data_IF_690760636791
#
_entry.id   IF_690760636791
#
_cell.length_a   1.000
_cell.length_b   1.000
_cell.length_c   1.000
_cell.angle_alpha   90.00
_cell.angle_beta   90.00
_cell.angle_gamma   90.00
#
_symmetry.space_group_name_H-M   'P 1'
#
loop_
_entity.id
_entity.type
_entity.pdbx_description
1 polymer ?
#
# COMPACT_ATOMS: atom_id res chain seq x y z
N UNK A 1 -10.14 3.35 -9.99
CA UNK A 1 -9.93 3.60 -8.87
C UNK A 1 -8.73 5.17 -9.10
N UNK A 2 -9.11 6.21 -8.31
CA UNK A 2 -7.97 6.72 -8.31
C UNK A 2 -7.16 7.35 -7.36
N UNK A 3 -7.18 6.32 -6.74
CA UNK A 3 -6.56 6.91 -5.29
C UNK A 3 -4.89 6.59 -5.55
N UNK A 4 -4.28 7.28 -4.70
CA UNK A 4 -2.79 7.44 -4.75
C UNK A 4 -2.17 6.41 -3.73
N UNK A 5 -1.25 6.01 -4.79
CA UNK A 5 -0.63 4.77 -4.37
C UNK A 5 1.40 5.15 -3.54
N UNK A 6 1.50 5.35 -2.37
CA UNK A 6 2.60 5.76 -2.22
C UNK A 6 3.36 4.00 -2.15
N UNK A 7 4.57 4.05 -3.05
CA UNK A 7 5.25 2.87 -3.04
C UNK A 7 6.20 2.96 -2.13
N UNK A 8 6.71 1.84 -1.39
CA UNK A 8 7.24 2.06 0.22
C UNK A 8 8.59 0.93 -0.21
N UNK A 9 10.01 0.99 -0.69
CA UNK A 9 10.85 0.23 -0.72
C UNK A 9 11.29 -0.74 0.67
N UNK A 10 11.13 -2.02 0.40
CA UNK A 10 11.75 -2.32 1.54
C UNK A 10 13.39 -2.87 1.72
N UNK A 11 14.19 -2.56 3.08
CA UNK A 11 13.25 -2.72 4.52
C UNK A 11 13.30 -1.54 4.51
N UNK A 12 12.18 -1.24 5.47
CA UNK A 12 12.14 0.23 6.35
C UNK A 12 13.10 0.25 7.64
N UNK A 13 14.01 0.87 7.11
CA UNK A 13 15.28 1.24 7.71
C UNK A 13 14.91 2.36 8.26
N UNK A 14 14.63 3.43 8.00
CA UNK A 14 13.71 4.53 7.79
C UNK A 14 13.11 4.76 9.00
N UNK A 15 12.31 5.66 10.19
CA UNK A 15 11.21 5.96 10.71
C UNK A 15 10.26 5.72 9.80
N UNK A 16 8.69 5.66 9.95
CA UNK A 16 7.59 5.49 9.34
C UNK A 16 7.84 6.93 9.26
N UNK A 17 7.63 7.86 10.02
CA UNK A 17 6.98 9.18 10.18
C UNK A 17 7.75 9.64 9.34
N UNK A 18 8.93 9.28 8.90
CA UNK A 18 10.23 10.04 7.72
C UNK A 18 9.44 9.73 6.09
N UNK A 19 8.87 9.11 6.23
CA UNK A 19 8.34 7.93 4.92
C UNK A 19 6.87 8.57 4.47
N UNK A 20 6.19 9.06 5.35
CA UNK A 20 4.56 9.28 4.96
C UNK A 20 4.63 10.88 5.67
N UNK A 21 4.67 11.81 4.79
CA UNK A 21 4.96 13.07 5.71
C UNK A 21 2.85 13.27 5.97
N UNK A 22 2.41 12.52 6.91
CA UNK A 22 1.15 12.76 7.41
C UNK A 22 0.29 13.84 7.57
N UNK A 23 1.07 14.81 7.72
CA UNK A 23 0.68 15.95 8.23
C UNK A 23 0.16 17.26 7.02
N UNK A 24 0.19 16.47 6.14
CA UNK A 24 0.04 17.47 4.29
C UNK A 24 -0.99 16.90 3.52
N UNK A 25 -1.54 16.09 4.28
CA UNK A 25 -3.15 14.78 3.51
C UNK A 25 -3.93 15.54 3.82
N UNK A 26 -5.11 16.14 2.61
CA UNK A 26 -6.60 16.68 2.75
C UNK A 26 -7.31 15.59 3.52
N UNK A 27 -7.03 14.20 3.10
CA UNK A 27 -7.55 13.01 3.59
C UNK A 27 -7.89 13.04 5.47
N UNK A 28 -6.95 13.66 5.98
CA UNK A 28 -6.73 13.61 7.46
C UNK A 28 -7.47 14.77 8.37
N UNK A 29 -7.68 15.55 7.40
CA UNK A 29 -8.90 17.19 7.84
C UNK A 29 -10.09 16.71 7.95
N UNK A 30 -10.58 17.08 8.64
CA UNK A 30 -12.42 17.11 8.89
C UNK A 30 -13.02 18.73 8.66
N UNK A 31 -13.44 17.88 7.19
CA UNK A 31 -14.32 19.16 6.37
C UNK A 31 -15.51 19.56 6.76
N UNK A 32 -16.22 20.37 6.87
CA UNK A 32 -17.45 20.96 6.96
C UNK A 32 -18.35 20.25 5.49
N UNK A 33 -19.47 20.10 5.09
CA UNK A 33 -19.89 20.03 3.71
C UNK A 33 -20.18 21.51 3.03
N UNK A 34 -20.02 22.52 3.44
CA UNK A 34 -19.80 23.60 2.79
C UNK A 34 -18.23 23.66 2.47
N UNK A 35 -17.72 23.19 3.02
CA UNK A 35 -16.37 23.66 2.92
C UNK A 35 -15.57 22.23 1.50
N UNK A 36 -16.14 21.19 1.59
CA UNK A 36 -16.07 19.99 0.75
C UNK A 36 -16.74 20.45 -0.36
N UNK A 37 -18.23 21.41 -0.49
CA UNK A 37 -18.34 21.75 -1.57
C UNK A 37 -17.14 23.17 -2.17
N UNK A 38 -16.71 23.86 -1.62
CA UNK A 38 -15.74 24.79 -2.08
C UNK A 38 -14.62 24.23 -3.16
N UNK A 39 -13.86 23.34 -2.57
CA UNK A 39 -12.76 22.38 -2.85
C UNK A 39 -13.32 21.00 -3.81
N UNK A 40 -14.79 20.60 -3.60
CA UNK A 40 -14.58 19.65 -4.94
C UNK A 40 -14.50 20.08 -6.49
N UNK A 41 -14.44 21.18 -6.70
CA UNK A 41 -14.31 21.61 -8.17
C UNK A 41 -12.35 21.41 -8.35
N UNK A 42 -12.05 21.19 -7.56
CA UNK A 42 -10.43 21.28 -7.37
C UNK A 42 -10.16 19.78 -7.83
N UNK A 43 -10.42 18.44 -7.90
CA UNK A 43 -10.50 17.23 -7.79
C UNK A 43 -8.90 16.78 -6.65
N UNK A 44 -8.76 17.37 -6.27
CA UNK A 44 -7.39 16.96 -5.17
C UNK A 44 -7.55 15.63 -5.08
N UNK A 45 -6.49 14.93 -4.98
CA UNK A 45 -5.77 13.48 -4.84
C UNK A 45 -5.84 13.32 -3.56
N UNK A 46 -5.24 14.22 -2.77
CA UNK A 46 -4.94 14.00 -1.26
C UNK A 46 -6.07 14.08 -0.53
N UNK A 47 -7.55 14.52 -1.18
CA UNK A 47 -8.51 13.94 -0.27
C UNK A 47 -9.20 12.90 -0.41
N UNK A 48 -8.61 11.83 -1.30
CA UNK A 48 -8.56 10.48 -1.54
C UNK A 48 -8.08 9.38 -0.67
N UNK A 49 -8.26 8.75 0.18
CA UNK A 49 -7.47 7.44 0.90
C UNK A 49 -6.56 7.36 -0.10
N UNK A 50 -5.46 7.21 1.33
CA UNK A 50 -3.91 6.87 0.45
C UNK A 50 -3.73 5.24 0.36
N UNK A 51 -3.29 4.58 -0.09
CA UNK A 51 -2.55 3.32 -0.42
C UNK A 51 -1.26 3.21 -0.32
N UNK A 52 -0.97 2.91 0.43
CA UNK A 52 0.99 2.45 1.04
C UNK A 52 0.97 0.90 0.33
N UNK A 53 1.70 1.12 -0.81
CA UNK A 53 2.44 -0.60 -1.35
C UNK A 53 3.02 -0.68 -0.65
N UNK A 54 3.73 -1.25 0.33
CA UNK A 54 5.22 -1.67 0.63
C UNK A 54 5.72 -2.83 0.11
N UNK A 55 6.71 -2.35 -0.44
CA UNK A 55 7.57 -3.64 -1.32
C UNK A 55 8.57 -4.37 -0.96
N UNK A 56 8.32 -5.75 -0.25
CA UNK A 56 9.03 -6.55 0.81
C UNK A 56 9.76 -7.73 -0.29
N UNK A 57 10.58 -7.87 0.37
CA UNK A 57 11.29 -9.45 -0.06
C UNK A 57 10.36 -10.51 0.32
N UNK A 58 10.56 -11.46 -0.74
CA UNK A 58 9.95 -12.74 -0.46
C UNK A 58 9.79 -13.91 1.01
N UNK A 59 11.12 -13.47 1.74
CA UNK A 59 11.34 -13.82 2.84
C UNK A 59 10.06 -13.05 3.98
N UNK A 60 9.90 -11.31 3.79
CA UNK A 60 9.49 -10.79 4.39
C UNK A 60 7.59 -11.16 4.30
N UNK A 61 7.57 -10.86 3.02
CA UNK A 61 6.28 -10.81 2.67
C UNK A 61 5.43 -12.30 3.10
N UNK A 62 6.46 -13.58 2.75
CA UNK A 62 5.56 -15.07 3.20
C UNK A 62 5.50 -15.29 4.86
N UNK A 63 6.43 -14.46 5.49
CA UNK A 63 6.48 -14.44 7.24
C UNK A 63 5.57 -13.54 7.42
N UNK A 64 5.50 -12.27 7.04
CA UNK A 64 4.93 -11.47 7.05
C UNK A 64 5.34 -10.46 8.61
N UNK A 65 6.95 -10.77 8.41
CA UNK A 65 8.14 -10.00 9.57
C UNK A 65 8.98 -8.99 8.56
N UNK A 66 8.64 -7.71 9.25
CA UNK A 66 9.21 -6.93 8.69
C UNK A 66 10.05 -5.86 9.90
N UNK A 67 10.69 -5.12 10.20
CA UNK A 67 11.29 -3.85 10.78
C UNK A 67 9.98 -3.10 10.93
N UNK A 68 9.60 -2.65 11.85
CA UNK A 68 8.85 -1.41 12.24
C UNK A 68 7.39 -1.66 11.47
N UNK A 69 6.90 -2.77 11.80
CA UNK A 69 5.72 -3.25 11.31
C UNK A 69 4.46 -2.50 11.73
N UNK A 70 4.86 -2.68 13.19
CA UNK A 70 3.51 -2.20 14.25
C UNK A 70 4.02 -0.54 14.21
N UNK A 71 4.93 0.12 13.98
CA UNK A 71 4.82 1.41 13.94
C UNK A 71 4.45 1.88 12.54
N UNK A 72 4.56 1.17 11.47
CA UNK A 72 3.37 1.24 10.13
C UNK A 72 2.04 1.29 10.30
N UNK A 73 1.46 -0.40 11.32
CA UNK A 73 0.39 0.24 10.86
C UNK A 73 -0.53 0.49 12.18
N UNK A 74 0.21 1.50 13.07
CA UNK A 74 -0.62 2.14 14.08
C UNK A 74 -0.54 3.64 13.19
N UNK A 75 0.27 4.13 12.36
CA UNK A 75 0.70 5.29 11.51
C UNK A 75 -0.76 4.44 10.75
N UNK A 76 -0.95 3.67 9.79
CA UNK A 76 -2.00 3.44 9.33
C UNK A 76 -2.97 3.93 9.59
N UNK A 77 -3.31 3.20 10.33
CA UNK A 77 -5.15 3.16 11.60
C UNK A 77 -5.33 4.75 11.41
N UNK A 78 -3.91 6.13 12.22
CA UNK A 78 -4.41 6.75 12.58
C UNK A 78 -4.19 7.66 11.26
N UNK A 79 -3.90 7.33 10.11
CA UNK A 79 -4.16 8.46 9.48
C UNK A 79 -5.17 8.40 8.03
N UNK A 80 -5.87 7.60 8.29
CA UNK A 80 -7.21 7.50 6.54
C UNK A 80 -6.44 6.62 5.87
N UNK A 81 -5.78 6.03 5.84
CA UNK A 81 -4.95 5.37 4.60
C UNK A 81 -5.00 3.63 4.76
N UNK A 82 -4.66 2.91 3.71
CA UNK A 82 -4.73 1.28 3.70
C UNK A 82 -3.45 1.03 3.21
N UNK A 83 -2.92 -0.24 3.75
CA UNK A 83 -1.66 -0.69 3.12
C UNK A 83 -1.88 -1.92 2.23
N UNK A 84 -0.98 -1.99 1.33
CA UNK A 84 -0.92 -3.69 0.75
C UNK A 84 0.41 -4.22 0.65
N UNK A 85 0.78 -5.39 1.19
CA UNK A 85 2.04 -5.91 1.05
C UNK A 85 2.25 -6.47 -0.66
N UNK A 86 3.44 -6.17 -0.87
CA UNK A 86 3.45 -6.87 -2.39
C UNK A 86 4.98 -7.15 -2.32
N UNK A 87 5.44 -8.01 -2.87
CA UNK A 87 6.48 -8.80 -3.20
C UNK A 87 7.01 -8.40 -5.13
N UNK A 88 7.58 -7.03 -5.38
CA UNK A 88 7.85 -7.02 -6.68
C UNK A 88 8.67 -7.91 -7.64
N UNK A 89 9.53 -8.21 -6.94
CA UNK A 89 10.51 -9.88 -7.74
C UNK A 89 9.13 -10.67 -8.22
N UNK A 90 8.47 -11.19 -7.05
CA UNK A 90 7.87 -12.05 -7.42
C UNK A 90 6.40 -11.79 -8.22
N UNK A 91 6.21 -11.02 -7.88
CA UNK A 91 5.45 -10.19 -9.23
C UNK A 91 5.66 -9.99 -11.03
N UNK A 92 7.00 -9.83 -10.82
CA UNK A 92 7.22 -10.10 -12.32
C UNK A 92 7.76 -11.44 -12.56
N UNK A 93 8.03 -12.32 -11.82
CA UNK A 93 8.12 -13.86 -12.15
C UNK A 93 6.65 -14.45 -12.48
N UNK A 94 5.83 -14.07 -11.65
CA UNK A 94 4.37 -14.32 -11.82
C UNK A 94 4.03 -13.77 -13.46
N UNK A 95 3.92 -12.65 -13.68
CA UNK A 95 3.90 -11.99 -15.35
C UNK A 95 4.20 -12.51 -16.12
N UNK A 96 5.06 -13.60 -16.24
CA UNK A 96 6.41 -13.79 -17.23
C UNK A 96 5.53 -15.26 -17.30
N UNK A 97 4.86 -16.20 -15.99
CA UNK A 97 4.08 -17.36 -16.59
C UNK A 97 3.09 -17.28 -17.43
N UNK A 98 2.56 -18.21 -18.40
CA UNK A 98 1.31 -18.81 -18.64
C UNK A 98 0.57 -19.01 -17.94
N UNK A 99 -0.50 -19.00 -17.81
CA UNK A 99 -1.80 -19.22 -16.83
C UNK A 99 -2.13 -20.23 -16.13
N UNK A 100 -1.38 -21.63 -16.47
CA UNK A 100 -1.65 -22.94 -16.09
C UNK A 100 -0.37 -22.87 -15.07
N UNK A 101 0.77 -22.33 -15.55
CA UNK A 101 1.57 -22.34 -14.34
C UNK A 101 2.06 -21.39 -13.42
N UNK A 102 1.23 -19.95 -13.85
CA UNK A 102 0.68 -19.47 -12.89
C UNK A 102 0.39 -19.46 -11.37
N UNK A 103 -0.94 -20.28 -11.29
CA UNK A 103 -1.61 -20.69 -10.73
C UNK A 103 -1.05 -22.27 -9.87
N UNK A 104 -0.20 -22.88 -10.66
CA UNK A 104 0.84 -23.93 -9.93
C UNK A 104 1.77 -22.67 -8.80
N UNK A 105 2.43 -21.78 -9.16
CA UNK A 105 3.06 -20.95 -8.77
C UNK A 105 2.85 -19.98 -7.37
N UNK A 106 1.52 -19.50 -7.70
CA UNK A 106 0.97 -19.12 -6.55
C UNK A 106 0.34 -20.28 -5.42
N UNK A 107 -0.27 -21.26 -5.91
CA UNK A 107 -0.04 -22.20 -4.53
C UNK A 107 1.05 -22.86 -3.73
N UNK A 108 1.88 -22.96 -4.72
CA UNK A 108 3.49 -23.23 -4.18
C UNK A 108 4.05 -22.42 -3.11
N UNK A 109 3.30 -21.04 -3.43
CA UNK A 109 3.71 -19.90 -2.28
C UNK A 109 2.33 -19.67 -1.70
N UNK A 110 1.45 -20.44 -1.38
CA UNK A 110 0.35 -20.54 -0.75
C UNK A 110 -0.57 -19.63 -0.61
N UNK A 111 -0.11 -18.66 -1.82
CA UNK A 111 -1.16 -17.60 -2.51
C UNK A 111 -2.31 -18.05 -3.17
N UNK A 112 -3.32 -17.38 -3.28
CA UNK A 112 -4.92 -17.20 -4.25
C UNK A 112 -4.78 -16.92 -5.66
N UNK A 113 -4.13 -15.44 -5.19
CA UNK A 113 -4.17 -14.21 -5.93
C UNK A 113 -2.87 -13.21 -5.85
N UNK A 114 -2.28 -12.81 -7.01
CA UNK A 114 -1.45 -12.26 -6.73
C UNK A 114 -1.49 -10.66 -6.23
N UNK A 115 -0.06 -10.20 -5.70
CA UNK A 115 -0.43 -8.76 -5.06
C UNK A 115 -0.75 -7.44 -5.97
N UNK A 116 -0.71 -7.82 -6.91
CA UNK A 116 -2.03 -6.63 -8.04
C UNK A 116 -3.00 -7.08 -8.38
N UNK A 117 -3.42 -8.34 -7.91
CA UNK A 117 -5.20 -8.74 -8.29
C UNK A 117 -5.95 -8.33 -6.69
N UNK A 118 -5.25 -8.13 -5.71
CA UNK A 118 -6.01 -7.78 -4.38
C UNK A 118 -6.31 -6.23 -4.13
#
# INVERSE_FOLDING_TARGET
>A
FQCPILLVPGPLKIPVSLLVPVDLFLSNLEFSEDEIKKISGFSFYTLKPIIIALNLSEEQFRSNVFPRKEELNQLIKDNNMVSINICGKMEMEISQLEPEERQVFLEDLGLKESGIER
#
